data_IF_199909430342
#
_entry.id   IF_199909430342
#
_cell.length_a   1.000
_cell.length_b   1.000
_cell.length_c   1.000
_cell.angle_alpha   90.00
_cell.angle_beta   90.00
_cell.angle_gamma   90.00
#
_symmetry.space_group_name_H-M   'P 1'
#
loop_
_entity.id
_entity.type
_entity.pdbx_description
1 polymer ?
#
# COMPACT_ATOMS: atom_id res chain seq x y z
N UNK A 1 -40.23 18.37 -17.52
CA UNK A 1 -39.11 19.43 -18.12
C UNK A 1 -37.53 18.84 -17.39
N UNK A 2 -36.75 18.03 -17.90
CA UNK A 2 -35.83 17.04 -17.11
C UNK A 2 -34.50 18.21 -17.89
N UNK A 3 -33.71 18.99 -16.74
CA UNK A 3 -32.93 19.88 -17.31
C UNK A 3 -31.82 18.58 -17.22
N UNK A 4 -30.79 18.20 -19.04
CA UNK A 4 -30.17 17.54 -19.62
C UNK A 4 -28.25 18.53 -18.62
N UNK A 5 -27.85 17.87 -17.80
CA UNK A 5 -26.70 17.90 -17.00
C UNK A 5 -25.48 17.89 -18.05
N UNK A 6 -25.13 18.88 -18.78
CA UNK A 6 -23.85 18.59 -20.05
C UNK A 6 -22.74 18.60 -19.24
N UNK A 7 -22.14 17.44 -19.03
CA UNK A 7 -20.72 16.93 -18.46
C UNK A 7 -19.92 18.23 -19.74
N UNK A 8 -18.78 18.47 -19.37
CA UNK A 8 -17.98 19.46 -20.45
C UNK A 8 -17.37 18.54 -21.34
N UNK A 9 -17.73 18.56 -22.14
CA UNK A 9 -17.00 17.83 -23.46
C UNK A 9 -15.08 17.52 -23.55
N UNK A 10 -14.93 16.59 -22.73
CA UNK A 10 -13.20 16.45 -22.88
C UNK A 10 -13.00 15.91 -24.63
N UNK A 11 -12.11 16.96 -25.41
CA UNK A 11 -11.86 16.97 -26.50
C UNK A 11 -10.83 15.53 -26.83
N UNK A 12 -11.41 14.25 -26.39
CA UNK A 12 -10.72 12.58 -26.49
C UNK A 12 -11.18 12.05 -25.99
N UNK A 13 -10.58 10.29 -26.18
CA UNK A 13 -11.12 9.31 -25.16
C UNK A 13 -9.28 9.30 -24.18
N UNK A 14 -10.13 8.77 -23.29
CA UNK A 14 -8.63 9.01 -22.08
C UNK A 14 -8.97 7.26 -21.74
N UNK A 15 -8.00 7.00 -21.02
CA UNK A 15 -7.03 5.37 -20.54
C UNK A 15 -7.61 5.83 -19.17
N UNK A 16 -8.94 5.23 -18.70
CA UNK A 16 -8.68 5.39 -16.99
C UNK A 16 -8.72 4.41 -15.93
N UNK A 17 -7.71 3.68 -15.65
CA UNK A 17 -7.75 2.60 -14.24
C UNK A 17 -8.72 3.26 -13.15
N UNK A 18 -9.75 2.73 -12.84
CA UNK A 18 -10.73 2.59 -11.53
C UNK A 18 -9.89 1.85 -10.93
N UNK A 19 -9.39 2.02 -9.40
CA UNK A 19 -8.86 0.99 -8.31
C UNK A 19 -9.98 1.41 -7.17
N UNK A 20 -10.76 -0.24 -7.15
CA UNK A 20 -11.82 -0.05 -5.94
C UNK A 20 -11.16 -0.79 -4.51
N UNK A 21 -11.19 -0.24 -3.80
CA UNK A 21 -10.87 0.01 -2.48
C UNK A 21 -11.95 -1.20 -1.43
N UNK A 22 -11.50 -1.86 -0.35
CA UNK A 22 -12.69 -1.87 0.86
C UNK A 22 -13.89 -1.41 1.29
N UNK A 23 -14.95 -0.89 1.02
CA UNK A 23 -15.35 -0.01 1.41
C UNK A 23 -16.99 -0.19 1.17
N UNK A 24 -17.88 -0.10 2.36
CA UNK A 24 -19.17 -0.12 2.17
C UNK A 24 -19.75 0.39 0.68
N UNK A 25 -19.11 2.09 0.83
CA UNK A 25 -19.54 2.83 -0.40
C UNK A 25 -18.70 2.52 -2.18
N UNK A 26 -18.08 0.86 -2.18
CA UNK A 26 -18.14 0.01 -3.13
C UNK A 26 -18.63 -0.03 -4.45
N UNK A 27 -20.22 0.03 -4.43
CA UNK A 27 -21.13 -0.51 -5.09
C UNK A 27 -20.92 1.46 -5.96
N UNK A 28 -20.76 2.23 -5.82
CA UNK A 28 -20.85 3.90 -6.04
C UNK A 28 -19.09 3.98 -7.23
N UNK A 29 -18.65 2.33 -7.24
CA UNK A 29 -17.54 2.32 -8.24
C UNK A 29 -18.80 2.17 -10.12
N UNK A 30 -19.52 1.49 -9.76
CA UNK A 30 -20.47 1.22 -10.41
C UNK A 30 -21.09 2.58 -11.48
N UNK A 31 -21.55 3.41 -10.76
CA UNK A 31 -21.29 4.33 -11.19
C UNK A 31 -20.28 5.20 -11.90
N UNK A 32 -19.82 5.48 -11.37
CA UNK A 32 -18.33 6.13 -11.57
C UNK A 32 -17.88 5.62 -13.33
N UNK A 33 -17.71 3.84 -12.98
CA UNK A 33 -17.63 3.70 -14.56
C UNK A 33 -18.51 3.45 -15.53
N UNK A 34 -19.41 3.89 -15.23
CA UNK A 34 -20.91 3.94 -16.19
C UNK A 34 -20.44 5.36 -16.64
N UNK A 35 -20.56 6.38 -15.97
CA UNK A 35 -20.39 7.73 -16.46
C UNK A 35 -18.75 7.71 -17.34
N UNK A 36 -17.67 7.34 -16.54
CA UNK A 36 -16.68 7.47 -17.71
C UNK A 36 -16.54 6.64 -19.06
N UNK A 37 -17.62 5.72 -18.99
CA UNK A 37 -17.75 5.13 -20.24
C UNK A 37 -18.75 6.15 -20.82
N UNK A 38 -19.53 6.18 -20.45
CA UNK A 38 -20.62 7.34 -21.19
C UNK A 38 -19.82 8.54 -21.56
N UNK A 39 -18.94 8.77 -21.02
CA UNK A 39 -18.17 10.12 -21.55
C UNK A 39 -17.39 9.77 -22.27
N UNK A 40 -17.23 8.65 -22.86
CA UNK A 40 -16.81 7.98 -24.12
C UNK A 40 -15.05 7.48 -23.89
N UNK A 41 -15.04 7.62 -22.60
CA UNK A 41 -13.11 7.00 -21.86
C UNK A 41 -13.16 5.08 -22.50
N UNK A 42 -12.04 5.28 -22.31
CA UNK A 42 -11.95 3.74 -21.89
C UNK A 42 -11.75 3.46 -20.81
N UNK A 43 -12.03 2.77 -19.84
CA UNK A 43 -12.00 1.74 -18.50
C UNK A 43 -11.48 0.55 -17.89
N UNK A 44 -10.22 0.65 -17.41
CA UNK A 44 -9.90 -0.86 -16.74
C UNK A 44 -10.55 -0.69 -15.16
N UNK A 45 -10.79 -2.12 -14.48
CA UNK A 45 -10.83 -1.71 -13.36
C UNK A 45 -9.93 -3.18 -12.94
N UNK A 46 -9.10 -2.21 -11.11
CA UNK A 46 -8.50 -3.23 -10.40
C UNK A 46 -9.16 -2.99 -9.00
N UNK A 47 -9.39 -4.42 -8.53
CA UNK A 47 -10.04 -4.27 -7.58
C UNK A 47 -9.16 -4.58 -6.15
N UNK A 48 -9.26 -4.67 -5.01
CA UNK A 48 -8.91 -5.37 -3.88
C UNK A 48 -9.84 -6.67 -3.61
N UNK A 49 -8.34 -7.63 -2.71
CA UNK A 49 -9.65 -8.70 -2.27
C UNK A 49 -10.75 -8.27 -1.55
N UNK A 50 -10.52 -7.09 -0.53
CA UNK A 50 -11.52 -6.61 0.30
C UNK A 50 -12.48 -6.10 -0.43
N UNK A 51 -12.35 -5.06 -1.75
CA UNK A 51 -13.49 -4.74 -2.63
C UNK A 51 -14.22 -5.67 -3.21
N UNK A 52 -13.67 -7.03 -3.04
CA UNK A 52 -15.03 -8.05 -3.99
C UNK A 52 -15.62 -8.79 -3.02
N UNK A 53 -15.11 -8.22 -1.73
CA UNK A 53 -16.62 -8.91 -0.71
C UNK A 53 -17.52 -7.81 -0.72
N UNK A 54 -17.78 -6.60 -1.33
CA UNK A 54 -18.99 -5.87 -1.05
C UNK A 54 -19.12 -5.66 -2.60
N UNK A 55 -18.64 -6.00 -3.72
CA UNK A 55 -19.24 -5.95 -4.97
C UNK A 55 -18.55 -6.96 -5.82
N UNK A 56 -19.43 -7.71 -6.40
CA UNK A 56 -18.99 -9.08 -7.66
C UNK A 56 -18.40 -8.32 -8.70
N UNK A 57 -17.19 -9.31 -8.86
CA UNK A 57 -16.16 -8.95 -10.10
C UNK A 57 -16.76 -9.00 -11.36
N UNK A 58 -17.72 -9.68 -11.66
CA UNK A 58 -18.83 -9.82 -12.43
C UNK A 58 -19.34 -8.70 -13.27
N UNK A 59 -19.58 -7.89 -11.88
CA UNK A 59 -20.47 -6.50 -11.99
C UNK A 59 -19.43 -5.70 -12.62
N UNK A 60 -18.29 -5.41 -11.96
CA UNK A 60 -17.54 -4.60 -12.63
C UNK A 60 -16.83 -4.94 -13.86
N UNK A 61 -16.53 -6.20 -14.23
CA UNK A 61 -15.90 -6.56 -15.29
C UNK A 61 -17.16 -6.16 -16.73
N UNK A 62 -18.45 -6.51 -16.31
CA UNK A 62 -19.59 -6.34 -16.78
C UNK A 62 -19.91 -4.95 -17.77
N UNK A 63 -19.58 -4.09 -15.94
CA UNK A 63 -19.79 -2.36 -16.35
C UNK A 63 -18.46 -2.19 -17.11
N UNK A 64 -17.13 -2.22 -17.32
CA UNK A 64 -16.16 -1.59 -17.45
C UNK A 64 -15.48 -2.38 -18.82
N UNK A 65 -16.48 -3.40 -19.51
CA UNK A 65 -16.46 -4.29 -20.62
C UNK A 65 -15.30 -4.42 -21.07
N UNK A 66 -14.22 -5.05 -19.71
CA UNK A 66 -12.89 -5.75 -19.93
C UNK A 66 -12.91 -6.57 -18.63
N UNK A 67 -11.84 -7.34 -18.34
CA UNK A 67 -11.78 -8.24 -17.01
C UNK A 67 -11.29 -7.62 -15.57
N UNK A 68 -11.42 -7.74 -14.67
CA UNK A 68 -10.95 -7.48 -13.61
C UNK A 68 -10.11 -7.72 -12.80
N UNK A 69 -8.67 -7.07 -12.65
CA UNK A 69 -7.35 -7.35 -12.37
C UNK A 69 -8.02 -7.39 -10.65
N UNK A 70 -7.31 -8.78 -10.64
CA UNK A 70 -8.11 -8.49 -8.89
C UNK A 70 -6.34 -9.67 -8.15
N UNK A 71 -5.89 -9.98 -8.93
CA UNK A 71 -4.77 -10.73 -8.66
C UNK A 71 -3.29 -10.60 -9.04
N UNK A 72 -1.90 -10.57 -8.36
CA UNK A 72 -1.00 -10.74 -8.60
C UNK A 72 -0.41 -11.67 -9.37
N UNK A 73 -0.85 -12.47 -9.49
CA UNK A 73 -0.59 -14.14 -10.10
C UNK A 73 -1.34 -14.97 -10.66
N UNK A 74 -2.10 -14.05 -11.43
CA UNK A 74 -2.99 -15.08 -12.06
C UNK A 74 -2.78 -15.62 -13.34
N UNK A 75 -1.59 -14.99 -13.69
CA UNK A 75 -0.81 -15.56 -15.61
C UNK A 75 0.46 -15.50 -14.88
N UNK A 76 1.18 -16.64 -14.95
CA UNK A 76 2.68 -16.77 -15.10
C UNK A 76 3.73 -15.90 -16.34
N UNK A 77 3.23 -15.53 -17.16
CA UNK A 77 3.65 -15.25 -18.93
C UNK A 77 3.58 -13.99 -19.27
N UNK A 78 2.70 -13.20 -17.95
CA UNK A 78 2.28 -11.52 -18.57
C UNK A 78 1.88 -10.88 -16.75
N UNK A 79 2.98 -9.64 -16.91
CA UNK A 79 3.38 -8.68 -15.44
C UNK A 79 2.19 -7.97 -15.65
N UNK A 80 0.34 -8.38 -16.01
CA UNK A 80 -0.33 -7.65 -16.10
C UNK A 80 -0.40 -6.23 -15.05
N UNK A 81 -0.10 -6.12 -13.96
CA UNK A 81 -0.09 -4.47 -13.29
C UNK A 81 0.77 -3.70 -13.64
N UNK A 82 2.07 -3.80 -14.55
CA UNK A 82 2.84 -3.36 -15.28
C UNK A 82 2.14 -3.08 -16.73
N UNK A 83 1.87 -3.94 -17.16
CA UNK A 83 0.51 -3.69 -18.51
C UNK A 83 -0.18 -2.67 -18.65
N UNK A 84 -1.06 -2.76 -17.38
CA UNK A 84 -2.25 -1.77 -17.03
C UNK A 84 -1.54 -0.35 -16.37
N UNK A 85 -0.25 -0.27 -15.77
CA UNK A 85 0.02 0.74 -15.41
C UNK A 85 0.65 1.67 -16.07
N UNK A 86 1.35 1.05 -17.21
CA UNK A 86 1.51 1.79 -18.51
C UNK A 86 0.19 1.81 -19.55
N UNK A 87 -0.53 1.58 -19.63
CA UNK A 87 -2.11 1.70 -20.29
C UNK A 87 -2.76 2.81 -19.89
N UNK A 88 -2.15 3.23 -18.49
CA UNK A 88 -3.56 4.22 -17.46
C UNK A 88 -2.75 5.83 -18.34
N UNK A 89 -3.62 6.44 -18.21
CA UNK A 89 -3.67 8.10 -18.36
C UNK A 89 -3.86 8.53 -17.37
N UNK A 90 -4.52 8.07 -16.38
CA UNK A 90 -5.23 7.78 -15.29
C UNK A 90 -5.70 7.23 -13.98
N UNK A 91 -4.93 6.79 -13.04
CA UNK A 91 -5.51 6.16 -11.92
C UNK A 91 -6.35 6.66 -10.68
N UNK A 92 -7.79 6.21 -10.66
CA UNK A 92 -8.86 6.87 -9.97
C UNK A 92 -8.99 6.26 -9.17
N UNK A 93 -8.68 6.17 -7.97
CA UNK A 93 -9.23 4.88 -6.17
C UNK A 93 -10.39 6.21 -6.18
N UNK A 94 -11.53 4.86 -6.62
CA UNK A 94 -12.74 5.32 -5.80
C UNK A 94 -13.71 3.99 -5.22
N UNK A 95 -13.87 3.77 -3.83
CA UNK A 95 -13.55 4.38 -2.84
C UNK A 95 -11.72 4.29 -2.07
N UNK A 96 -11.74 5.16 -1.53
CA UNK A 96 -9.78 4.60 -1.04
C UNK A 96 -10.23 4.30 0.74
N UNK A 97 -9.91 3.21 1.48
CA UNK A 97 -9.81 2.85 2.10
C UNK A 97 -8.78 3.11 3.07
N UNK A 98 -8.92 3.37 4.37
CA UNK A 98 -7.81 4.27 5.45
C UNK A 98 -6.76 3.16 5.13
N UNK A 99 -6.94 1.73 5.06
CA UNK A 99 -5.70 0.40 4.98
C UNK A 99 -5.35 1.16 3.53
N UNK A 100 -5.59 1.26 2.72
CA UNK A 100 -5.14 1.73 1.27
C UNK A 100 -4.48 2.82 1.09
N UNK A 101 -4.97 3.72 1.58
CA UNK A 101 -4.59 5.25 2.06
C UNK A 101 -2.62 4.81 2.76
N UNK A 102 -2.89 4.23 3.62
CA UNK A 102 -1.91 3.60 4.52
C UNK A 102 -0.72 3.15 4.01
N UNK A 103 -0.87 2.22 2.87
CA UNK A 103 -0.45 1.12 2.04
C UNK A 103 0.31 2.30 0.64
N UNK A 104 -0.21 2.90 0.30
CA UNK A 104 0.09 3.78 -0.82
C UNK A 104 0.71 4.93 0.17
N UNK A 105 1.13 5.07 1.21
CA UNK A 105 1.92 6.27 1.54
C UNK A 105 3.58 6.05 2.30
N UNK A 106 3.18 4.39 2.53
CA UNK A 106 4.29 4.02 2.75
C UNK A 106 4.76 2.68 1.41
N UNK A 107 4.33 2.80 0.43
CA UNK A 107 4.58 2.20 -0.83
C UNK A 107 4.46 1.07 -1.13
N UNK A 108 3.71 0.27 0.23
CA UNK A 108 3.43 -1.01 0.10
C UNK A 108 2.93 -1.68 -0.71
N UNK A 109 3.28 -2.80 -1.89
CA UNK A 109 2.88 -3.65 -2.74
C UNK A 109 2.90 -4.47 -2.63
N UNK A 110 1.30 -5.15 -1.71
CA UNK A 110 1.51 -6.37 -1.60
C UNK A 110 -0.24 -6.59 -2.04
N UNK A 111 -0.82 -6.15 -3.05
CA UNK A 111 -1.79 -6.47 -3.63
C UNK A 111 -1.70 -6.40 -5.42
N UNK A 112 -2.91 -6.38 -6.04
CA UNK A 112 -3.15 -6.01 -7.44
C UNK A 112 -2.99 -4.48 -7.72
N UNK A 113 -4.15 -3.61 -6.77
CA UNK A 113 -4.10 -2.55 -6.38
C UNK A 113 -3.13 -1.75 -6.31
N UNK A 114 -2.12 -1.77 -5.15
CA UNK A 114 -1.18 -1.24 -4.64
C UNK A 114 -0.19 -1.37 -5.30
N UNK A 115 0.44 -2.83 -6.10
CA UNK A 115 1.21 -2.98 -7.27
C UNK A 115 1.01 -1.98 -8.29
N UNK A 116 -0.14 -1.63 -8.76
CA UNK A 116 -0.33 -1.11 -10.17
C UNK A 116 -0.05 0.22 -9.92
N UNK A 117 -0.72 1.03 -8.44
CA UNK A 117 -0.48 1.83 -7.78
C UNK A 117 1.20 2.79 -7.77
N UNK A 118 2.34 1.99 -6.96
CA UNK A 118 3.50 1.97 -7.50
C UNK A 118 3.99 1.92 -9.03
N UNK A 119 3.81 1.26 -9.63
CA UNK A 119 4.51 0.91 -10.60
C UNK A 119 4.08 2.37 -12.10
N UNK A 120 2.40 2.96 -11.55
CA UNK A 120 2.08 3.89 -12.98
C UNK A 120 2.81 4.98 -12.53
N UNK A 121 3.31 5.69 -14.08
CA UNK A 121 3.55 7.22 -14.10
C UNK A 121 2.43 7.90 -13.97
N UNK A 122 1.25 7.15 -14.49
CA UNK A 122 -0.30 8.05 -14.61
C UNK A 122 -0.11 8.71 -13.19
N UNK A 123 -1.04 10.07 -13.42
CA UNK A 123 -1.32 10.68 -12.24
C UNK A 123 -2.65 10.03 -11.66
N UNK A 124 -2.05 9.83 -9.98
CA UNK A 124 -3.20 9.23 -9.24
C UNK A 124 -4.46 10.27 -8.61
N UNK A 125 -5.55 9.92 -8.36
CA UNK A 125 -6.38 10.65 -7.85
C UNK A 125 -7.29 9.50 -6.78
N UNK A 126 -7.29 9.93 -5.42
CA UNK A 126 -7.83 8.99 -4.58
C UNK A 126 -9.05 9.99 -4.13
N UNK A 127 -10.06 9.35 -3.28
CA UNK A 127 -11.72 9.61 -3.13
C UNK A 127 -11.32 8.65 -1.71
N UNK A 128 -11.25 9.32 -0.88
CA UNK A 128 -11.51 8.63 0.69
C UNK A 128 -12.93 8.20 0.89
N UNK A 129 -13.25 6.70 1.74
CA UNK A 129 -14.45 6.78 2.22
C UNK A 129 -14.15 5.60 3.16
N UNK A 130 -14.56 6.62 4.53
CA UNK A 130 -14.25 5.59 5.81
C UNK A 130 -15.03 6.54 7.00
N UNK A 131 -15.56 5.97 8.09
CA UNK A 131 -15.79 6.40 9.51
C UNK A 131 -14.82 8.02 9.42
N UNK A 132 -16.03 8.67 10.41
CA UNK A 132 -15.13 10.41 10.54
C UNK A 132 -14.25 10.07 11.85
N UNK A 133 -14.32 9.04 12.41
CA UNK A 133 -13.07 8.93 13.54
C UNK A 133 -11.81 8.15 13.07
N UNK A 134 -12.15 7.61 11.94
CA UNK A 134 -10.88 7.56 10.46
C UNK A 134 -10.29 8.44 10.41
N UNK A 135 -11.11 9.32 9.47
CA UNK A 135 -10.68 9.88 8.86
C UNK A 135 -9.78 11.14 9.48
N UNK A 136 -10.12 11.57 11.02
CA UNK A 136 -9.67 12.26 11.78
C UNK A 136 -8.59 12.16 12.31
N UNK A 137 -8.03 10.49 12.12
CA UNK A 137 -7.20 9.59 13.25
C UNK A 137 -5.91 10.48 12.40
N UNK A 138 -4.77 10.93 13.35
CA UNK A 138 -3.55 11.60 13.25
C UNK A 138 -3.08 10.79 12.39
N UNK A 139 -2.99 9.44 12.19
CA UNK A 139 -2.03 8.72 11.36
C UNK A 139 -3.30 8.42 9.46
N UNK A 140 -4.09 8.58 9.25
CA UNK A 140 -4.93 9.08 8.34
C UNK A 140 -4.29 10.49 7.73
N UNK A 141 -4.60 11.14 9.07
CA UNK A 141 -4.38 12.50 8.27
C UNK A 141 -2.68 12.61 7.80
N UNK A 142 -1.95 12.51 8.34
CA UNK A 142 -0.50 11.98 8.35
C UNK A 142 0.17 11.39 7.02
N UNK A 143 -0.90 9.96 6.81
CA UNK A 143 -0.62 9.08 5.65
C UNK A 143 -1.14 10.69 3.87
N UNK A 144 -2.26 11.40 4.39
CA UNK A 144 -3.19 11.84 3.26
C UNK A 144 -2.01 12.96 2.84
N UNK A 145 -1.70 13.94 3.52
CA UNK A 145 -0.39 14.54 3.72
C UNK A 145 0.53 14.02 3.30
N UNK A 146 1.36 12.93 3.49
CA UNK A 146 2.25 12.43 2.58
C UNK A 146 2.11 12.08 1.04
N UNK A 147 0.80 11.78 1.02
CA UNK A 147 0.55 11.19 -0.68
C UNK A 147 0.26 12.96 -1.09
N UNK A 148 -0.03 13.33 -0.17
CA UNK A 148 -0.23 15.16 -1.26
C UNK A 148 1.12 16.04 -1.62
N UNK A 149 1.86 15.01 -0.63
CA UNK A 149 3.33 16.21 -1.06
C UNK A 149 3.72 15.24 -2.10
N UNK A 150 3.58 13.66 -2.55
CA UNK A 150 4.03 13.44 -3.63
C UNK A 150 3.24 13.39 -4.92
N UNK A 151 1.99 14.38 -4.95
CA UNK A 151 1.54 14.73 -5.83
C UNK A 151 0.17 13.69 -6.28
N UNK A 152 -0.29 13.06 -5.38
CA UNK A 152 -1.76 12.36 -5.31
C UNK A 152 -2.60 13.44 -5.23
N UNK A 153 -3.46 13.39 -5.81
CA UNK A 153 -4.75 14.54 -5.79
C UNK A 153 -6.08 13.38 -4.77
N UNK A 154 -5.88 14.40 -3.82
CA UNK A 154 -7.02 13.64 -3.14
C UNK A 154 -8.13 14.63 -3.24
N UNK A 155 -9.71 13.87 -3.21
CA UNK A 155 -10.70 14.31 -3.39
C UNK A 155 -11.28 14.32 -1.74
N UNK A 156 -11.38 15.63 -1.61
CA UNK A 156 -12.35 15.66 0.37
C UNK A 156 -13.41 15.21 0.95
N UNK A 157 -13.46 14.26 1.30
CA UNK A 157 -14.78 12.97 1.38
C UNK A 157 -15.99 14.08 2.05
N UNK A 158 -17.33 13.67 1.90
CA UNK A 158 -18.04 14.84 1.75
C UNK A 158 -18.26 14.54 2.75
N UNK A 159 -19.29 15.45 3.48
CA UNK A 159 -19.65 15.34 5.26
C UNK A 159 -21.43 15.50 5.03
N UNK A 160 -21.57 14.36 6.03
CA UNK A 160 -23.49 13.46 5.92
C UNK A 160 -23.36 12.80 6.92
N UNK A 161 -24.49 11.89 6.93
CA UNK A 161 -25.01 10.57 7.93
C UNK A 161 -24.22 9.30 7.17
N UNK A 162 -22.99 8.76 7.97
CA UNK A 162 -22.63 7.80 7.62
C UNK A 162 -23.47 6.03 7.98
N UNK A 163 -22.88 4.89 7.78
CA UNK A 163 -23.26 3.55 7.80
C UNK A 163 -24.69 3.73 9.54
N UNK A 164 -23.97 4.31 10.22
CA UNK A 164 -24.70 3.99 11.83
C UNK A 164 -25.73 5.54 11.84
N UNK A 165 -25.84 5.85 12.96
CA UNK A 165 -25.94 7.25 13.15
C UNK A 165 -25.31 8.64 13.19
N UNK A 166 -24.21 8.03 13.39
CA UNK A 166 -22.97 9.29 13.01
C UNK A 166 -23.14 10.34 12.02
N UNK A 167 -22.76 11.33 11.51
CA UNK A 167 -22.36 12.65 10.69
C UNK A 167 -21.27 13.32 10.63
N UNK A 168 -20.78 13.46 10.12
CA UNK A 168 -19.53 14.32 9.72
C UNK A 168 -18.46 13.69 8.24
N UNK A 169 -17.27 14.09 8.53
CA UNK A 169 -16.56 14.16 6.93
C UNK A 169 -15.86 12.45 7.43
N UNK A 170 -15.95 12.05 6.05
CA UNK A 170 -16.04 10.50 5.68
C UNK A 170 -16.63 9.71 4.57
N UNK A 171 -17.61 10.32 3.98
CA UNK A 171 -18.43 9.71 3.10
C UNK A 171 -18.29 9.69 1.68
N UNK A 172 -17.90 8.94 1.33
CA UNK A 172 -17.71 9.04 -0.65
C UNK A 172 -18.84 10.15 -1.25
N UNK A 173 -17.98 11.02 -1.40
CA UNK A 173 -18.59 11.93 -2.43
C UNK A 173 -19.62 11.34 -4.20
N UNK A 174 -20.48 12.15 -4.09
CA UNK A 174 -21.32 11.45 -5.15
C UNK A 174 -20.59 11.43 -6.52
N UNK A 175 -20.90 10.11 -6.88
CA UNK A 175 -20.02 9.65 -8.25
C UNK A 175 -19.81 10.65 -9.27
N UNK A 176 -20.72 11.11 -9.70
CA UNK A 176 -20.45 12.71 -10.66
C UNK A 176 -19.45 13.67 -9.94
N UNK A 177 -19.46 14.06 -8.86
CA UNK A 177 -18.92 14.57 -8.22
C UNK A 177 -17.40 14.30 -8.74
N UNK A 178 -16.91 12.70 -8.57
CA UNK A 178 -15.56 12.54 -8.25
C UNK A 178 -15.00 12.24 -9.84
N UNK A 179 -16.61 12.14 -10.58
CA UNK A 179 -16.17 12.01 -11.95
C UNK A 179 -15.57 13.42 -12.81
N UNK A 180 -16.46 14.38 -12.52
CA UNK A 180 -16.12 15.67 -12.51
C UNK A 180 -14.75 16.34 -12.41
N UNK A 181 -14.59 16.04 -11.39
CA UNK A 181 -12.83 15.82 -10.85
C UNK A 181 -12.19 15.86 -10.91
N UNK A 182 -11.93 14.00 -11.55
CA UNK A 182 -11.29 13.47 -11.84
C UNK A 182 -10.71 14.31 -13.33
N UNK A 183 -11.82 14.56 -14.81
CA UNK A 183 -11.74 14.49 -15.89
C UNK A 183 -11.08 16.27 -15.66
N UNK A 184 -11.28 16.77 -14.80
CA UNK A 184 -11.24 18.65 -14.80
C UNK A 184 -9.38 18.71 -14.27
N UNK A 185 -9.08 17.53 -13.46
CA UNK A 185 -7.62 17.28 -13.19
C UNK A 185 -6.87 16.86 -14.24
N UNK A 186 -7.19 15.81 -15.44
CA UNK A 186 -6.54 15.66 -16.58
C UNK A 186 -6.37 16.60 -17.57
N UNK A 187 -7.36 17.55 -17.31
CA UNK A 187 -7.16 18.35 -18.79
C UNK A 187 -6.41 19.87 -17.93
N UNK A 188 -5.99 19.61 -16.73
CA UNK A 188 -5.24 21.22 -15.74
C UNK A 188 -3.95 20.06 -16.37
N UNK A 189 -3.64 19.17 -16.14
CA UNK A 189 -2.48 18.33 -16.05
C UNK A 189 -1.70 18.33 -17.61
N UNK A 190 -2.36 18.28 -18.73
CA UNK A 190 -2.16 18.91 -20.03
C UNK A 190 -1.40 20.13 -20.55
N UNK A 191 -1.77 20.73 -19.67
CA UNK A 191 -1.52 22.53 -20.31
C UNK A 191 -1.06 23.14 -19.07
N UNK A 192 0.43 22.83 -18.81
CA UNK A 192 0.50 23.63 -17.30
C UNK A 192 1.04 25.40 -16.97
N UNK A 193 0.54 25.82 -18.70
CA UNK A 193 0.85 26.83 -18.85
C UNK A 193 -0.51 28.00 -18.15
N UNK A 194 -1.51 27.44 -17.69
CA UNK A 194 -2.89 28.19 -17.67
C UNK A 194 -3.13 28.66 -15.83
N UNK A 195 -2.14 28.32 -15.16
CA UNK A 195 -2.04 28.32 -13.63
C UNK A 195 -1.30 29.49 -13.17
N UNK A 196 -0.45 30.34 -14.13
CA UNK A 196 0.44 31.35 -13.37
C UNK A 196 0.06 32.52 -13.17
N UNK A 197 -1.34 32.44 -13.21
CA UNK A 197 -2.20 34.32 -13.05
C UNK A 197 -3.15 34.19 -11.57
N UNK A 198 -2.28 34.30 -10.27
CA UNK A 198 -3.38 34.56 -9.48
C UNK A 198 -2.78 33.66 -7.95
N UNK A 199 -1.46 34.10 -7.62
CA UNK A 199 -1.16 34.29 -6.16
C UNK A 199 0.40 34.75 -5.97
N UNK A 200 0.85 36.22 -6.29
CA UNK A 200 2.02 36.68 -5.86
C UNK A 200 2.58 35.71 -4.05
N UNK A 201 3.60 35.07 -4.29
CA UNK A 201 3.92 35.19 -3.45
C UNK A 201 5.42 35.57 -3.57
N UNK A 202 6.33 36.34 -2.44
CA UNK A 202 7.24 37.55 -3.10
C UNK A 202 8.54 36.43 -2.13
N UNK A 203 9.68 36.34 -3.14
CA UNK A 203 10.39 35.50 -3.04
C UNK A 203 11.71 36.54 -2.42
N UNK A 204 11.78 36.09 -1.32
CA UNK A 204 12.93 36.75 -0.80
C UNK A 204 14.29 36.14 -1.47
N UNK A 205 15.06 36.87 -2.12
CA UNK A 205 16.24 36.57 -2.39
C UNK A 205 17.63 36.38 -1.38
N UNK A 206 17.91 35.20 -1.38
CA UNK A 206 19.60 35.35 -0.62
C UNK A 206 20.61 34.24 -1.66
N UNK A 207 21.46 35.02 -1.22
CA UNK A 207 22.68 34.39 -1.50
C UNK A 207 23.41 33.30 -2.71
N UNK A 208 24.21 34.51 -4.03
CA UNK A 208 24.63 33.90 -5.10
C UNK A 208 25.86 33.15 -4.34
N UNK A 209 26.37 32.14 -4.46
CA UNK A 209 27.85 31.60 -4.79
C UNK A 209 28.19 30.79 -5.86
N UNK A 210 29.39 31.56 -6.17
CA UNK A 210 29.82 31.31 -7.75
C UNK A 210 30.29 30.20 -7.50
N UNK A 211 30.97 28.85 -8.54
CA UNK A 211 31.67 27.98 -8.67
C UNK A 211 31.41 27.16 -10.30
N UNK A 212 31.98 27.56 -11.17
CA UNK A 212 32.04 27.27 -12.68
C UNK A 212 32.71 25.79 -12.37
N UNK A 213 32.34 24.90 -13.14
CA UNK A 213 32.76 23.65 -13.12
C UNK A 213 32.22 22.69 -14.41
N UNK A 214 33.28 23.32 -15.48
CA UNK A 214 32.90 22.88 -16.68
C UNK A 214 32.76 20.70 -15.99
N UNK A 215 32.15 20.25 -16.64
CA UNK A 215 32.10 18.55 -16.89
C UNK A 215 31.90 18.24 -18.18
N UNK A 216 32.58 17.90 -18.98
CA UNK A 216 32.79 17.38 -20.35
C UNK A 216 31.97 16.11 -20.31
N UNK A 217 31.02 15.83 -21.65
CA UNK A 217 30.47 14.34 -21.84
C UNK A 217 31.86 13.67 -22.11
N UNK A 218 32.43 12.36 -21.20
CA UNK A 218 33.04 11.13 -21.74
C UNK A 218 32.81 10.09 -21.79
N UNK A 219 32.68 9.35 -22.91
CA UNK A 219 32.34 8.27 -23.55
C UNK A 219 31.76 7.12 -22.10
N UNK A 220 30.78 6.17 -22.17
CA UNK A 220 31.18 5.37 -21.16
C UNK A 220 30.99 3.82 -21.47
N UNK A 221 32.23 3.90 -21.40
CA UNK A 221 32.66 1.84 -21.93
C UNK A 221 31.78 1.10 -21.03
N UNK A 222 31.29 0.41 -22.00
CA UNK A 222 30.98 -1.07 -21.28
C UNK A 222 31.77 -2.26 -20.57
N UNK A 223 32.20 -2.22 -19.37
CA UNK A 223 32.11 -2.86 -18.49
C UNK A 223 31.73 -2.68 -16.81
N UNK A 224 30.78 -3.24 -17.06
CA UNK A 224 29.62 -3.72 -15.96
C UNK A 224 30.62 -4.55 -14.64
N UNK A 225 30.52 -4.68 -13.44
CA UNK A 225 31.80 -5.29 -12.36
C UNK A 225 30.76 -6.25 -12.47
N UNK A 226 31.36 -8.11 -12.29
CA UNK A 226 30.85 -9.01 -12.51
C UNK A 226 30.33 -9.51 -11.20
N UNK A 227 29.07 -10.61 -10.97
CA UNK A 227 28.47 -10.28 -9.71
C UNK A 227 28.90 -11.02 -8.64
N UNK A 228 30.58 -11.45 -8.49
CA UNK A 228 31.16 -11.91 -6.94
C UNK A 228 31.71 -10.44 -6.73
N UNK A 229 31.52 -9.28 -6.55
CA UNK A 229 32.34 -8.06 -6.17
C UNK A 229 31.02 -7.18 -5.59
N UNK A 230 29.69 -7.75 -5.70
CA UNK A 230 28.60 -7.13 -4.59
C UNK A 230 28.24 -7.31 -3.95
N UNK A 231 28.88 -9.02 -3.58
CA UNK A 231 29.35 -9.90 -2.53
C UNK A 231 30.00 -9.26 -1.18
N UNK A 232 31.43 -8.67 -1.34
CA UNK A 232 31.64 -8.31 -0.36
C UNK A 232 31.79 -7.05 0.08
N UNK A 233 30.66 -6.01 -0.36
CA UNK A 233 30.63 -4.82 0.51
C UNK A 233 29.59 -4.64 1.01
N UNK A 234 28.69 -5.97 1.26
CA UNK A 234 27.94 -6.14 2.39
C UNK A 234 28.24 -6.10 3.80
N UNK A 235 29.49 -6.41 3.84
CA UNK A 235 29.54 -7.24 4.80
C UNK A 235 30.82 -5.86 6.22
N UNK A 236 30.75 -4.67 5.34
CA UNK A 236 31.49 -3.58 6.18
C UNK A 236 30.55 -2.24 6.78
N UNK A 237 29.37 -2.37 7.06
CA UNK A 237 28.40 -1.77 7.94
C UNK A 237 29.18 -1.58 8.92
N UNK A 238 29.66 -0.51 9.21
CA UNK A 238 30.66 -0.21 11.14
C UNK A 238 29.47 -0.78 11.68
N UNK A 239 30.08 -1.47 12.99
CA UNK A 239 29.53 -1.74 14.10
C UNK A 239 29.16 -0.74 15.04
N UNK A 240 29.43 0.69 14.60
CA UNK A 240 28.55 1.72 15.21
C UNK A 240 27.87 2.10 15.30
N UNK A 241 26.52 1.79 14.62
CA UNK A 241 24.84 2.28 14.95
C UNK A 241 24.85 3.04 15.91
N UNK A 242 24.10 3.79 15.76
CA UNK A 242 23.66 4.80 17.67
C UNK A 242 22.93 3.49 18.56
N UNK A 243 23.49 3.31 19.50
CA UNK A 243 22.80 1.91 20.23
C UNK A 243 21.68 2.71 21.10
N UNK A 244 20.68 2.89 20.77
CA UNK A 244 19.32 3.80 20.96
C UNK A 244 18.35 3.14 21.53
N UNK A 245 18.40 2.15 22.17
CA UNK A 245 17.80 0.92 21.73
C UNK A 245 18.53 -0.19 23.09
N UNK A 246 19.33 0.70 23.74
CA UNK A 246 19.84 -0.55 25.06
C UNK A 246 19.30 -0.27 25.96
N UNK A 247 19.15 -1.18 26.54
CA UNK A 247 18.37 -1.51 27.97
C UNK A 247 17.01 -1.73 27.39
N UNK A 248 16.46 -2.03 26.34
CA UNK A 248 14.81 -2.02 25.76
C UNK A 248 14.78 -3.63 25.61
N UNK A 249 13.63 -4.56 26.05
CA UNK A 249 13.52 -5.65 25.49
C UNK A 249 12.42 -5.63 24.15
N UNK A 250 12.18 -6.29 23.38
CA UNK A 250 11.83 -6.53 22.18
C UNK A 250 11.46 -7.77 22.52
N UNK A 251 9.64 -8.09 21.83
CA UNK A 251 9.11 -9.61 21.97
C UNK A 251 8.67 -9.70 20.23
N UNK A 252 9.15 -9.91 19.32
CA UNK A 252 9.13 -10.08 17.98
C UNK A 252 8.24 -11.59 17.76
N UNK A 253 6.75 -11.78 17.20
CA UNK A 253 6.58 -12.67 16.96
C UNK A 253 6.85 -13.17 15.63
N UNK A 254 7.27 -14.10 14.55
CA UNK A 254 7.48 -14.47 13.13
C UNK A 254 6.76 -15.47 12.62
N UNK A 255 7.14 -15.84 11.38
CA UNK A 255 6.69 -17.30 10.64
C UNK A 255 5.45 -17.21 10.41
N UNK A 256 4.77 -18.70 9.94
CA UNK A 256 2.89 -19.10 10.28
C UNK A 256 3.10 -19.74 11.18
N UNK A 257 1.75 -19.90 12.06
CA UNK A 257 1.61 -20.96 12.55
C UNK A 257 0.54 -22.09 11.46
N UNK A 258 0.63 -23.43 12.55
CA UNK A 258 0.01 -24.16 11.37
C UNK A 258 -1.07 -24.60 12.53
N UNK A 259 -2.45 -25.20 12.23
CA UNK A 259 -3.33 -25.55 13.27
C UNK A 259 -3.48 -27.23 12.52
N UNK A 260 -2.86 -28.32 13.65
CA UNK A 260 -2.95 -28.96 13.39
C UNK A 260 -4.69 -29.70 12.47
N UNK A 261 -5.31 -30.46 11.71
CA UNK A 261 -6.49 -30.88 11.54
C UNK A 261 -6.61 -32.28 11.71
N UNK A 262 -4.76 -33.16 11.15
CA UNK A 262 -5.07 -34.58 11.88
C UNK A 262 -3.61 -35.36 12.01
N UNK A 263 -2.93 -36.23 12.23
CA UNK A 263 -1.48 -35.95 12.36
C UNK A 263 -0.64 -35.94 10.98
N UNK A 264 -1.40 -35.87 9.87
CA UNK A 264 -0.24 -35.20 8.62
C UNK A 264 -0.96 -33.92 8.22
N UNK A 265 -1.78 -33.48 7.88
CA UNK A 265 -2.33 -32.46 7.57
C UNK A 265 -2.79 -31.47 8.92
N UNK A 266 -2.63 -29.58 8.10
CA UNK A 266 -2.99 -28.77 8.48
C UNK A 266 -3.20 -27.96 8.33
N UNK A 267 -4.34 -26.69 8.92
CA UNK A 267 -4.74 -25.69 8.27
C UNK A 267 -3.43 -24.79 8.82
N UNK A 268 -2.97 -23.37 7.87
CA UNK A 268 -1.87 -22.44 8.18
C UNK A 268 -1.16 -21.97 7.25
N UNK A 269 -0.67 -20.33 7.22
CA UNK A 269 -0.45 -19.10 6.25
C UNK A 269 1.17 -19.50 6.14
N UNK A 270 1.01 -19.12 4.58
CA UNK A 270 2.61 -19.21 3.54
C UNK A 270 3.44 -17.94 4.66
N UNK A 271 4.14 -17.69 5.67
CA UNK A 271 5.14 -17.15 5.70
C UNK A 271 6.61 -17.75 6.39
N UNK A 272 7.74 -17.18 5.50
CA UNK A 272 8.76 -17.58 5.95
C UNK A 272 9.40 -16.89 6.46
N UNK A 273 8.81 -15.50 7.90
CA UNK A 273 9.50 -15.21 9.20
C UNK A 273 10.29 -14.27 8.54
N UNK A 274 11.00 -13.98 7.20
CA UNK A 274 11.94 -12.97 6.92
C UNK A 274 11.88 -11.88 7.72
N UNK A 275 11.00 -11.04 7.10
CA UNK A 275 10.21 -9.93 7.89
C UNK A 275 10.63 -9.91 9.71
N UNK A 276 10.74 -10.27 10.46
CA UNK A 276 10.10 -10.81 11.90
C UNK A 276 11.92 -11.36 12.00
N UNK A 277 12.45 -11.75 11.33
CA UNK A 277 13.93 -12.18 11.29
C UNK A 277 15.03 -10.48 11.23
N UNK A 278 14.71 -9.71 10.16
CA UNK A 278 15.10 -8.39 9.24
C UNK A 278 15.26 -7.86 11.27
N UNK A 279 13.90 -7.55 11.52
CA UNK A 279 13.08 -6.44 12.78
C UNK A 279 14.04 -7.02 13.96
N UNK A 280 14.17 -8.16 13.94
CA UNK A 280 15.26 -8.76 15.53
C UNK A 280 16.55 -8.20 14.99
N UNK A 281 17.58 -8.92 13.93
CA UNK A 281 18.60 -7.91 13.78
C UNK A 281 19.16 -6.84 14.08
N UNK A 282 17.70 -5.69 13.41
CA UNK A 282 17.60 -4.32 13.54
C UNK A 282 18.10 -3.54 14.80
N UNK A 283 16.84 -4.54 15.54
CA UNK A 283 16.55 -4.28 16.98
C UNK A 283 17.93 -4.82 17.65
N UNK A 284 18.58 -5.80 17.55
CA UNK A 284 19.82 -6.48 18.09
C UNK A 284 20.97 -5.22 17.99
N UNK A 285 21.13 -5.03 17.11
CA UNK A 285 22.36 -4.70 16.11
C UNK A 285 22.30 -2.44 16.77
N UNK A 286 21.13 -1.97 17.15
CA UNK A 286 20.68 -0.95 17.97
C UNK A 286 20.58 -1.41 19.27
N UNK A 287 20.96 -2.13 19.94
CA UNK A 287 21.55 -2.44 21.61
C UNK A 287 20.54 -3.29 22.07
N UNK A 288 19.36 -3.42 21.46
CA UNK A 288 18.12 -4.06 21.79
C UNK A 288 18.13 -5.55 22.78
N UNK A 289 17.88 -6.03 23.87
CA UNK A 289 17.44 -7.38 24.02
C UNK A 289 16.26 -7.75 23.37
N UNK A 290 16.09 -9.05 22.18
CA UNK A 290 15.29 -9.54 21.60
C UNK A 290 14.78 -10.83 22.01
N UNK A 291 13.65 -11.21 22.14
CA UNK A 291 12.82 -12.59 22.09
C UNK A 291 12.51 -12.28 21.06
N UNK A 292 12.77 -13.77 20.10
CA UNK A 292 12.04 -14.23 18.78
C UNK A 292 11.31 -15.01 19.00
N UNK A 293 9.61 -15.13 19.04
CA UNK A 293 8.60 -16.30 19.08
C UNK A 293 8.52 -16.72 17.87
N UNK A 294 9.07 -17.75 17.26
CA UNK A 294 9.37 -18.03 15.61
C UNK A 294 8.43 -19.13 15.15
N UNK A 295 7.13 -19.11 14.64
CA UNK A 295 6.19 -19.52 14.10
C UNK A 295 6.84 -20.69 12.99
N UNK A 296 6.86 -22.07 12.86
CA UNK A 296 7.24 -23.06 11.71
C UNK A 296 8.50 -22.21 10.59
N UNK A 297 9.37 -21.41 11.32
CA UNK A 297 10.17 -20.96 10.36
C UNK A 297 11.57 -22.27 10.27
N UNK A 298 12.11 -22.11 9.19
CA UNK A 298 13.22 -22.68 8.55
C UNK A 298 14.64 -22.39 9.59
N UNK A 299 15.01 -23.34 10.21
CA UNK A 299 16.22 -23.50 10.65
C UNK A 299 17.37 -22.57 9.98
N UNK A 300 17.76 -23.03 8.46
CA UNK A 300 18.88 -22.21 8.04
C UNK A 300 18.21 -20.26 7.98
N UNK A 301 17.46 -20.28 8.38
CA UNK A 301 16.87 -18.43 8.34
C UNK A 301 16.89 -18.51 9.98
N UNK A 302 16.98 -18.99 10.56
CA UNK A 302 17.27 -18.64 12.47
C UNK A 302 18.58 -18.92 12.81
N UNK A 303 19.50 -19.92 12.13
CA UNK A 303 20.90 -19.98 11.84
C UNK A 303 21.43 -18.53 11.68
N UNK A 304 21.05 -17.32 10.89
CA UNK A 304 21.11 -16.21 10.47
C UNK A 304 20.99 -14.89 11.51
N UNK A 305 20.58 -15.80 12.48
CA UNK A 305 20.40 -14.28 13.69
C UNK A 305 21.34 -14.16 14.58
N UNK A 306 21.78 -13.30 14.95
CA UNK A 306 22.71 -12.94 15.96
C UNK A 306 22.89 -13.92 16.98
N UNK A 307 23.80 -14.42 17.86
CA UNK A 307 24.06 -15.02 19.19
C UNK A 307 22.79 -14.25 20.29
N UNK A 308 22.97 -13.35 20.32
CA UNK A 308 21.56 -12.05 21.31
C UNK A 308 20.54 -12.33 21.22
N UNK A 309 20.24 -12.97 20.09
CA UNK A 309 18.50 -13.44 19.99
C UNK A 309 18.04 -14.65 20.31
N UNK A 310 17.29 -14.13 21.59
CA UNK A 310 16.32 -15.38 22.83
C UNK A 310 15.25 -16.21 21.33
N UNK A 311 15.47 -17.17 20.89
CA UNK A 311 14.41 -18.00 19.84
C UNK A 311 13.50 -18.93 20.70
N UNK A 312 12.14 -18.64 20.78
CA UNK A 312 10.90 -19.51 21.61
C UNK A 312 10.24 -20.26 19.84
N UNK A 313 10.83 -21.61 19.97
CA UNK A 313 10.26 -22.25 18.51
C UNK A 313 8.83 -22.50 18.92
N UNK A 314 7.30 -22.15 18.39
CA UNK A 314 6.41 -22.23 18.31
C UNK A 314 5.83 -23.20 17.26
N UNK A 315 4.37 -23.53 17.14
CA UNK A 315 3.71 -24.51 15.30
C UNK A 315 2.65 -23.53 15.63
N UNK A 316 1.73 -23.77 17.00
CA UNK A 316 -0.12 -23.34 16.89
C UNK A 316 0.14 -21.62 17.23
N UNK A 317 -1.09 -21.23 16.83
CA UNK A 317 -1.32 -19.75 17.61
C UNK A 317 -1.64 -19.61 18.47
N UNK A 318 -2.09 -20.75 19.59
CA UNK A 318 -2.25 -20.93 20.73
C UNK A 318 -0.52 -20.93 21.55
N UNK A 319 0.19 -21.64 20.97
CA UNK A 319 1.37 -21.22 21.69
C UNK A 319 2.28 -20.76 21.30
N UNK A 320 1.81 -19.52 19.97
CA UNK A 320 2.24 -18.18 19.33
C UNK A 320 1.91 -17.45 20.68
N UNK A 321 0.27 -17.35 21.29
CA UNK A 321 -0.10 -16.64 22.14
C UNK A 321 0.44 -16.46 23.50
N UNK A 322 0.64 -17.92 24.19
CA UNK A 322 1.23 -17.93 25.39
C UNK A 322 2.55 -17.51 25.43
N UNK A 323 3.39 -17.87 24.49
CA UNK A 323 5.01 -17.82 23.95
C UNK A 323 5.20 -16.03 24.34
N UNK A 324 4.16 -15.21 23.52
CA UNK A 324 4.18 -13.98 23.56
C UNK A 324 3.79 -13.52 24.79
N UNK A 325 2.82 -13.43 25.42
CA UNK A 325 2.38 -13.15 26.51
C UNK A 325 3.45 -13.53 27.79
N UNK A 326 3.94 -14.48 28.14
CA UNK A 326 4.98 -14.86 28.74
C UNK A 326 6.34 -14.16 28.37
N UNK A 327 6.91 -14.13 27.30
CA UNK A 327 8.28 -13.02 27.21
C UNK A 327 7.85 -11.56 26.69
N UNK A 328 6.37 -11.36 26.74
CA UNK A 328 6.11 -10.18 26.96
C UNK A 328 5.78 -9.61 28.42
N UNK A 329 5.86 -10.36 29.42
CA UNK A 329 5.74 -9.71 31.02
C UNK A 329 7.44 -8.41 30.81
N UNK A 330 7.49 -8.03 30.96
CA UNK A 330 8.65 -6.79 30.85
C UNK A 330 8.69 -6.34 29.90
N UNK A 331 8.36 -6.57 28.66
CA UNK A 331 8.88 -6.19 27.86
C UNK A 331 8.19 -4.46 27.46
N UNK A 332 9.28 -3.95 26.56
CA UNK A 332 9.11 -2.98 26.35
C UNK A 332 8.36 -2.26 25.32
N UNK A 333 8.41 -3.17 23.90
CA UNK A 333 8.04 -3.29 22.34
C UNK A 333 7.80 -4.53 22.39
N UNK A 334 6.61 -5.08 21.69
CA UNK A 334 5.99 -6.01 21.40
C UNK A 334 5.97 -5.74 19.77
N UNK A 335 6.38 -6.36 19.07
CA UNK A 335 6.14 -6.58 17.20
C UNK A 335 5.38 -7.57 16.72
N UNK A 336 4.32 -7.94 16.22
CA UNK A 336 3.23 -8.91 15.71
C UNK A 336 3.87 -8.73 14.34
N UNK A 337 4.69 -9.73 13.79
CA UNK A 337 4.36 -9.88 12.64
C UNK A 337 4.63 -11.61 12.34
N UNK A 338 4.27 -12.52 12.91
CA UNK A 338 3.73 -13.60 12.69
C UNK A 338 1.97 -13.93 11.70
N UNK A 339 2.16 -14.52 10.96
CA UNK A 339 0.93 -15.15 10.10
C UNK A 339 0.31 -16.11 11.07
N UNK A 340 -0.27 -15.44 11.98
CA UNK A 340 -1.74 -16.36 12.79
C UNK A 340 -2.59 -17.12 11.94
N UNK A 341 -2.93 -18.24 11.88
CA UNK A 341 -4.10 -19.00 11.15
C UNK A 341 -5.36 -17.96 12.08
N UNK A 342 -6.54 -18.14 11.48
CA UNK A 342 -8.03 -17.33 11.82
C UNK A 342 -8.56 -18.36 11.79
N UNK A 343 -8.21 -20.07 11.58
CA UNK A 343 -9.60 -20.97 12.06
C UNK A 343 -8.63 -22.44 12.42
N UNK A 344 -9.16 -22.86 13.45
CA UNK A 344 -8.73 -23.97 13.88
C UNK A 344 -9.48 -25.34 14.20
N UNK A 345 -9.28 -26.13 13.91
CA UNK A 345 -10.04 -27.38 14.52
C UNK A 345 -10.55 -27.47 15.56
N UNK A 346 -12.16 -27.75 16.11
CA UNK A 346 -12.27 -27.91 17.48
C UNK A 346 -12.35 -29.11 18.52
N UNK A 347 -12.18 -29.60 17.57
CA UNK A 347 -11.91 -30.99 17.76
C UNK A 347 -10.66 -31.65 17.32
N UNK A 348 -9.48 -32.45 17.81
CA UNK A 348 -8.50 -33.30 16.55
C UNK A 348 -8.92 -34.34 16.41
N UNK A 349 -8.81 -34.87 15.26
CA UNK A 349 -9.38 -35.95 14.34
C UNK A 349 -8.85 -36.86 14.79
#
# INVERSE_FOLDING_TARGET
MTAKCAAPACTGTRRIVVGVSGSISAYKATFIIRQLRAAGHEVKVVASAAALKFIGESTLAALSGAPVASQLFSDAGAVEHVAIAEWAQLLLIAPASADLIAKLAVGQADDMLTTTALTTTAPIIISPAMHTQMWQHPATVANVETLRSRGVKVIEPASGRLTGKDCGPGRLPEPEQIVAQALEFLQQSEHPQAASQGAGVEVVDAVQNQGEGQLSCGQLSQDGPSQDQLSSDRHQLSQDGPKDLAGKHFVISAGGTREAIDPVRFLGNRSSGRQGIALARAAVERGAHVTLVAANIEAALLAQLPEQVEIVKVVSALQLRDAVHEAGRGAQVIIMCAAVADFRPKTYA
#
